data_IF_423030502397
#
_entry.id   IF_423030502397
#
_cell.length_a   1.000
_cell.length_b   1.000
_cell.length_c   1.000
_cell.angle_alpha   90.00
_cell.angle_beta   90.00
_cell.angle_gamma   90.00
#
_symmetry.space_group_name_H-M   'P 1'
#
loop_
_entity.id
_entity.type
_entity.pdbx_description
1 polymer ?
#
# COMPACT_ATOMS: atom_id res chain seq x y z
N UNK A 1 -36.73 -9.63 20.50
CA UNK A 1 -35.25 -10.37 21.44
C UNK A 1 -34.03 -10.13 20.18
N UNK A 2 -33.13 -9.35 20.51
CA UNK A 2 -31.94 -9.54 19.68
C UNK A 2 -30.85 -10.86 20.25
N UNK A 3 -30.66 -11.60 19.22
CA UNK A 3 -29.79 -12.97 19.62
C UNK A 3 -28.23 -12.33 19.59
N UNK A 4 -28.07 -13.62 19.81
CA UNK A 4 -26.22 -12.90 20.54
C UNK A 4 -25.94 -13.39 19.03
N UNK A 5 -26.04 -14.05 17.85
CA UNK A 5 -25.66 -14.54 16.83
C UNK A 5 -25.27 -13.26 15.66
N UNK A 6 -25.50 -12.46 15.48
CA UNK A 6 -25.20 -11.80 15.21
C UNK A 6 -23.55 -10.72 15.17
N UNK A 7 -23.01 -11.55 16.11
CA UNK A 7 -21.52 -11.04 16.91
C UNK A 7 -20.14 -11.75 15.95
N UNK A 8 -20.56 -10.83 14.50
CA UNK A 8 -19.32 -11.48 13.53
C UNK A 8 -19.09 -10.34 12.91
N UNK A 9 -20.03 -9.94 12.12
CA UNK A 9 -19.97 -9.24 10.69
C UNK A 9 -19.20 -7.60 11.32
N UNK A 10 -18.94 -7.12 12.27
CA UNK A 10 -19.48 -5.53 12.97
C UNK A 10 -17.83 -4.90 12.02
N UNK A 11 -16.72 -5.45 12.11
CA UNK A 11 -15.85 -5.38 12.10
C UNK A 11 -15.56 -5.01 10.97
N UNK A 12 -15.97 -5.64 10.10
CA UNK A 12 -15.90 -5.72 8.35
C UNK A 12 -16.51 -4.83 7.43
N UNK A 13 -18.05 -4.50 8.34
CA UNK A 13 -18.70 -3.29 8.34
C UNK A 13 -18.36 -1.94 8.32
N UNK A 14 -17.86 -2.00 9.64
CA UNK A 14 -17.36 -0.75 10.01
C UNK A 14 -15.86 0.02 9.24
N UNK A 15 -14.95 -1.34 8.81
CA UNK A 15 -13.67 -1.32 8.17
C UNK A 15 -14.46 -0.59 6.95
N UNK A 16 -15.28 -1.60 6.20
CA UNK A 16 -15.51 -0.80 5.00
C UNK A 16 -16.56 0.46 4.69
N UNK A 17 -17.29 0.91 6.10
CA UNK A 17 -17.78 2.68 6.24
C UNK A 17 -16.59 3.33 6.72
N UNK A 18 -15.76 3.13 7.01
CA UNK A 18 -14.40 3.81 7.58
C UNK A 18 -13.62 3.55 6.04
N UNK A 19 -13.38 2.92 4.96
CA UNK A 19 -13.06 3.06 4.20
C UNK A 19 -13.17 3.67 3.08
N UNK A 20 -14.86 4.09 3.03
CA UNK A 20 -16.07 4.40 2.43
C UNK A 20 -15.98 6.08 2.35
N UNK A 21 -16.01 6.24 3.73
CA UNK A 21 -15.53 7.79 4.67
C UNK A 21 -14.60 8.26 4.46
N UNK A 22 -13.28 7.27 4.17
CA UNK A 22 -11.93 7.92 3.75
C UNK A 22 -12.32 8.10 2.20
N UNK A 23 -12.66 7.51 1.29
CA UNK A 23 -12.29 7.68 0.38
C UNK A 23 -13.53 9.38 -0.48
N UNK A 24 -14.70 9.48 0.36
CA UNK A 24 -15.09 10.56 0.27
C UNK A 24 -14.70 11.65 0.79
N UNK A 25 -14.08 11.95 1.92
CA UNK A 25 -13.33 13.09 2.44
C UNK A 25 -12.13 12.93 1.84
N UNK A 26 -11.59 12.15 1.33
CA UNK A 26 -10.52 12.39 0.08
C UNK A 26 -10.39 13.25 -1.04
N UNK A 27 -11.47 12.93 -1.42
CA UNK A 27 -12.39 14.01 -2.92
C UNK A 27 -12.38 15.53 -2.58
N UNK A 28 -12.45 15.14 -1.50
CA UNK A 28 -13.15 17.18 -0.70
C UNK A 28 -11.33 17.51 -0.22
N UNK A 29 -10.72 16.91 0.33
CA UNK A 29 -9.25 17.21 1.53
C UNK A 29 -8.15 17.12 -0.34
N UNK A 30 -8.54 16.20 -1.05
CA UNK A 30 -7.46 15.69 -2.31
C UNK A 30 -7.94 16.56 -3.69
N UNK A 31 -8.40 17.05 -4.27
CA UNK A 31 -9.03 17.18 -5.25
C UNK A 31 -7.88 17.37 -6.53
N UNK A 32 -8.21 16.18 -7.48
CA UNK A 32 -7.75 16.43 -8.55
C UNK A 32 -6.65 17.02 -9.20
N UNK A 33 -7.06 18.44 -9.21
CA UNK A 33 -6.33 19.56 -10.27
C UNK A 33 -5.46 20.03 -9.11
N UNK A 34 -5.38 20.39 -8.05
CA UNK A 34 -4.40 19.99 -6.84
C UNK A 34 -3.52 19.13 -6.72
N UNK A 35 -4.07 18.00 -6.26
CA UNK A 35 -3.28 16.81 -5.84
C UNK A 35 -2.25 16.17 -6.72
N UNK A 36 -2.51 16.11 -8.43
CA UNK A 36 -1.80 15.77 -9.35
C UNK A 36 -0.27 16.41 -9.81
N UNK A 37 -0.46 18.26 -9.43
CA UNK A 37 0.84 18.84 -9.34
C UNK A 37 1.46 18.55 -8.04
N UNK A 38 1.17 18.31 -6.93
CA UNK A 38 1.91 18.27 -5.96
C UNK A 38 2.41 17.09 -6.21
N UNK A 39 2.30 15.60 -6.79
CA UNK A 39 2.55 14.57 -6.58
C UNK A 39 3.44 14.78 -8.32
N UNK A 40 3.61 15.20 -8.60
CA UNK A 40 4.58 15.46 -9.95
C UNK A 40 5.80 15.54 -9.35
N UNK A 41 5.37 16.84 -8.34
CA UNK A 41 6.93 17.05 -8.38
C UNK A 41 8.19 16.00 -7.19
N UNK A 42 7.48 14.75 -7.16
CA UNK A 42 7.64 13.21 -6.42
C UNK A 42 8.47 12.79 -7.59
N UNK A 43 9.85 12.44 -7.44
CA UNK A 43 10.44 11.72 -9.07
C UNK A 43 9.70 9.84 -8.69
N UNK A 44 9.49 9.66 -7.38
CA UNK A 44 9.23 8.20 -7.20
C UNK A 44 8.32 8.02 -6.19
N UNK A 45 7.19 7.16 -5.76
CA UNK A 45 6.50 6.95 -4.44
C UNK A 45 7.55 6.12 -3.50
N UNK A 46 7.80 7.03 -3.03
CA UNK A 46 8.27 6.55 -1.35
C UNK A 46 7.53 7.05 0.11
N UNK A 47 8.22 6.51 0.86
CA UNK A 47 7.15 7.20 2.48
C UNK A 47 7.45 8.68 2.45
N UNK A 48 8.67 9.02 1.51
CA UNK A 48 9.03 10.59 1.96
C UNK A 48 7.86 11.04 1.67
N UNK A 49 7.90 11.42 0.22
CA UNK A 49 6.74 11.65 -0.93
C UNK A 49 5.66 11.51 -0.21
N UNK A 50 5.08 10.27 0.45
CA UNK A 50 3.77 10.08 1.24
C UNK A 50 3.46 11.02 2.11
N UNK A 51 4.71 11.23 2.78
CA UNK A 51 4.57 12.24 3.92
C UNK A 51 4.19 13.67 3.51
N UNK A 52 5.21 13.79 2.87
CA UNK A 52 5.13 15.43 2.26
C UNK A 52 3.59 15.67 1.53
N UNK A 53 2.69 14.87 0.79
CA UNK A 53 1.95 14.99 -0.14
C UNK A 53 0.64 14.56 0.82
N UNK A 54 1.11 13.82 2.31
CA UNK A 54 -0.27 13.61 3.32
C UNK A 54 -0.03 14.89 4.26
N UNK A 55 0.99 15.48 4.28
CA UNK A 55 0.89 16.65 5.12
C UNK A 55 0.48 17.87 4.27
N UNK A 56 1.06 17.99 3.10
CA UNK A 56 0.27 19.50 2.43
C UNK A 56 -1.19 19.43 2.21
N UNK A 57 -1.96 17.72 2.28
CA UNK A 57 -3.17 17.87 2.17
C UNK A 57 -3.59 17.40 3.53
N UNK A 58 -3.32 17.71 4.34
CA UNK A 58 -4.01 17.60 5.82
C UNK A 58 -4.66 16.17 5.97
N UNK A 59 -4.05 15.08 5.00
CA UNK A 59 -5.03 13.65 5.09
C UNK A 59 -4.09 12.49 5.83
N UNK A 60 -4.89 11.45 6.01
CA UNK A 60 -4.14 10.29 6.58
C UNK A 60 -3.23 9.75 5.29
N UNK A 61 -2.26 9.26 5.67
CA UNK A 61 -1.38 8.55 5.08
C UNK A 61 -1.93 7.41 3.89
N UNK A 62 -2.78 6.61 4.75
CA UNK A 62 -3.70 5.49 3.72
C UNK A 62 -4.25 5.97 2.49
N UNK A 63 -5.05 7.34 3.29
CA UNK A 63 -5.55 7.22 1.93
C UNK A 63 -4.99 8.33 0.87
N UNK A 64 -3.85 8.77 1.14
CA UNK A 64 -2.99 9.88 0.39
C UNK A 64 -2.12 8.96 -0.69
N UNK A 65 -2.15 7.52 0.31
CA UNK A 65 -1.41 6.88 -0.68
C UNK A 65 -2.06 6.06 -1.81
N UNK A 66 -3.35 5.59 -1.61
CA UNK A 66 -4.37 5.28 -2.32
C UNK A 66 -4.32 6.02 -3.14
N UNK A 67 -4.74 7.38 -3.13
CA UNK A 67 -5.00 8.69 -4.39
C UNK A 67 -3.40 8.88 -4.92
N UNK A 68 -2.19 8.98 -4.33
CA UNK A 68 -1.10 8.88 -5.13
C UNK A 68 -0.79 7.69 -6.24
N UNK A 69 -1.37 6.44 -5.63
CA UNK A 69 -1.74 5.60 -6.66
C UNK A 69 -2.36 5.98 -7.91
N UNK A 70 -3.61 5.80 -7.84
CA UNK A 70 -4.57 6.36 -8.46
C UNK A 70 -4.23 7.41 -9.27
N UNK A 71 -3.75 8.21 -8.69
CA UNK A 71 -3.02 9.42 -9.94
C UNK A 71 -2.95 9.12 -10.98
N UNK A 72 -1.88 7.44 -10.90
CA UNK A 72 -1.14 7.32 -11.83
C UNK A 72 0.13 7.90 -12.56
N UNK A 73 0.59 8.70 -11.51
CA UNK A 73 2.32 9.69 -11.85
C UNK A 73 3.40 8.54 -11.27
N UNK A 74 3.01 6.95 -11.05
CA UNK A 74 3.63 6.33 -10.57
C UNK A 74 3.32 4.48 -11.48
N UNK A 75 3.60 4.54 -12.72
CA UNK A 75 3.16 3.73 -13.15
C UNK A 75 3.48 2.20 -12.80
N UNK A 76 4.93 2.32 -12.02
CA UNK A 76 5.48 0.87 -11.79
C UNK A 76 5.19 1.03 -10.35
N UNK A 77 4.72 1.22 -9.71
CA UNK A 77 4.16 1.06 -8.08
C UNK A 77 3.14 0.39 -8.09
N UNK A 78 2.82 -0.70 -6.60
CA UNK A 78 1.99 -0.91 -6.30
C UNK A 78 1.94 -1.08 -4.65
N UNK A 79 0.79 -0.97 -3.99
CA UNK A 79 0.38 -1.14 -3.32
C UNK A 79 -0.13 -2.06 -2.42
N UNK A 80 0.67 -3.15 -1.00
CA UNK A 80 0.20 -4.15 -0.61
C UNK A 80 0.10 -4.41 0.65
N UNK A 81 -1.22 -4.04 1.45
CA UNK A 81 -1.70 -4.12 2.69
C UNK A 81 -2.18 -5.66 3.55
N UNK A 82 -0.74 -6.17 4.09
CA UNK A 82 -1.10 -7.50 4.72
C UNK A 82 -1.24 -7.27 5.97
N UNK A 83 -1.94 -7.82 6.90
CA UNK A 83 -2.95 -7.90 7.72
C UNK A 83 -2.63 -9.29 9.14
N UNK A 84 -2.40 -9.20 10.11
CA UNK A 84 -2.39 -10.54 10.77
C UNK A 84 -2.99 -11.70 10.45
N UNK A 85 -4.39 -11.22 9.61
CA UNK A 85 -5.24 -12.49 8.89
C UNK A 85 -5.74 -12.40 7.67
N UNK A 86 -5.78 -13.00 6.59
CA UNK A 86 -6.67 -13.33 5.65
C UNK A 86 -5.71 -12.03 4.56
N UNK A 87 -6.38 -12.27 3.47
CA UNK A 87 -5.76 -12.09 1.96
C UNK A 87 -5.41 -10.29 2.27
N UNK A 88 -4.14 -10.41 1.66
CA UNK A 88 -3.58 -9.16 1.51
C UNK A 88 -4.75 -7.89 0.62
N UNK A 89 -4.60 -6.93 1.14
CA UNK A 89 -5.15 -5.45 0.44
C UNK A 89 -4.54 -5.28 -0.85
N UNK A 90 -4.53 -5.18 -1.98
CA UNK A 90 -3.78 -4.64 -3.20
C UNK A 90 -4.34 -3.54 -4.39
N UNK A 91 -3.57 -2.31 -4.33
CA UNK A 91 -3.77 -1.49 -5.05
C UNK A 91 -2.19 -1.42 -5.93
N UNK A 92 -2.72 -0.81 -7.27
CA UNK A 92 -1.86 -0.12 -8.22
C UNK A 92 -2.07 0.68 -9.02
N UNK A 93 -0.94 1.36 -9.88
CA UNK A 93 -0.75 1.97 -10.78
C UNK A 93 -1.92 1.94 -11.75
N UNK A 94 -3.09 2.65 -12.11
CA UNK A 94 -3.73 2.40 -13.26
C UNK A 94 -3.27 1.88 -14.63
N UNK A 95 -2.69 2.62 -14.79
CA UNK A 95 -1.45 2.01 -16.50
C UNK A 95 -0.52 0.47 -16.11
N UNK A 96 -0.51 0.05 -14.72
CA UNK A 96 0.06 -1.29 -14.94
C UNK A 96 -0.46 -2.20 -14.83
N UNK A 97 -0.12 -3.39 -15.82
CA UNK A 97 -0.38 -4.71 -15.63
C UNK A 97 -0.72 -5.59 -15.23
N UNK A 98 -2.14 -6.29 -15.01
CA UNK A 98 -2.74 -7.17 -14.31
C UNK A 98 -2.35 -8.27 -14.07
N UNK A 99 -1.01 -8.62 -14.07
CA UNK A 99 -0.10 -9.79 -14.38
C UNK A 99 0.34 -10.09 -12.77
N UNK A 100 0.68 -9.52 -12.25
CA UNK A 100 1.46 -9.46 -10.94
C UNK A 100 0.46 -9.65 -9.63
N UNK A 101 0.56 -10.66 -9.28
CA UNK A 101 -0.51 -10.82 -7.67
C UNK A 101 0.54 -11.60 -6.79
N UNK A 102 -0.16 -10.10 -5.22
CA UNK A 102 1.32 -10.34 -4.12
C UNK A 102 0.47 -12.07 -3.90
N UNK A 103 1.64 -12.54 -3.23
CA UNK A 103 1.63 -13.39 -2.15
C UNK A 103 0.60 -13.05 -1.44
N UNK A 104 0.45 -14.27 -0.58
CA UNK A 104 -0.72 -13.80 1.06
C UNK A 104 0.11 -14.28 1.86
N UNK A 105 1.10 -14.50 1.88
CA UNK A 105 1.92 -15.17 3.31
C UNK A 105 3.22 -13.38 2.94
N UNK A 106 3.69 -13.02 3.79
CA UNK A 106 5.31 -12.48 3.66
C UNK A 106 6.38 -13.27 3.71
N UNK A 107 7.07 -13.14 2.92
CA UNK A 107 8.41 -13.78 2.52
C UNK A 107 9.26 -12.92 4.23
N UNK A 108 9.74 -14.57 4.43
CA UNK A 108 10.51 -13.53 5.89
C UNK A 108 11.99 -13.07 5.43
N UNK A 109 12.10 -13.06 4.37
CA UNK A 109 13.09 -12.00 4.09
C UNK A 109 12.89 -10.66 3.52
N UNK A 110 11.57 -10.53 3.73
CA UNK A 110 11.23 -9.10 2.95
C UNK A 110 10.76 -8.41 4.41
N UNK A 111 11.42 -7.15 4.74
CA UNK A 111 11.50 -6.27 5.93
C UNK A 111 9.74 -5.79 6.57
N UNK A 112 8.73 -6.29 5.13
CA UNK A 112 7.15 -6.26 6.11
C UNK A 112 7.48 -7.11 6.81
N UNK A 113 8.05 -8.56 6.52
CA UNK A 113 7.67 -9.42 7.67
C UNK A 113 8.14 -9.01 9.13
N UNK A 114 9.88 -8.49 8.94
CA UNK A 114 10.25 -8.08 10.29
C UNK A 114 9.38 -6.99 10.84
N UNK A 115 8.64 -6.33 10.23
CA UNK A 115 7.59 -5.62 10.47
C UNK A 115 6.36 -5.33 11.13
N UNK A 116 6.08 -7.01 10.85
CA UNK A 116 4.82 -7.48 11.16
C UNK A 116 5.10 -8.46 12.64
N UNK A 117 5.86 -9.27 12.88
CA UNK A 117 6.21 -10.24 13.42
C UNK A 117 7.15 -9.89 14.34
N UNK A 118 8.03 -9.20 13.54
CA UNK A 118 9.47 -8.98 15.00
C UNK A 118 8.67 -7.45 15.79
N UNK A 119 10.25 -7.32 16.70
CA UNK A 119 9.49 -6.29 17.38
C UNK A 119 10.54 -4.90 17.02
N UNK A 120 10.54 -4.80 15.66
CA UNK A 120 11.23 -3.49 14.96
C UNK A 120 10.15 -2.24 15.07
N UNK A 121 10.30 -1.43 15.23
CA UNK A 121 8.85 -0.52 15.70
C UNK A 121 9.35 0.49 14.14
N UNK A 122 11.09 0.54 13.38
CA UNK A 122 11.40 1.65 12.77
C UNK A 122 10.85 1.27 11.33
N UNK A 123 10.21 2.67 10.91
CA UNK A 123 10.04 2.62 9.60
C UNK A 123 10.99 2.63 9.12
N UNK A 124 11.18 2.39 7.51
CA UNK A 124 12.53 2.16 7.03
C UNK A 124 12.56 4.06 6.54
N UNK A 125 13.80 3.96 6.26
CA UNK A 125 14.18 5.38 5.89
C UNK A 125 13.89 5.48 4.69
N UNK A 126 14.97 4.60 3.44
CA UNK A 126 14.84 4.52 2.67
C UNK A 126 14.27 2.95 1.75
N UNK A 127 13.81 3.01 0.37
CA UNK A 127 13.66 1.57 0.08
C UNK A 127 14.18 0.61 -0.39
N UNK A 128 14.05 -0.43 0.05
CA UNK A 128 15.02 -1.47 -0.34
C UNK A 128 15.08 -2.68 -0.88
N UNK A 129 16.15 -3.49 -1.84
CA UNK A 129 16.30 -3.77 -2.96
C UNK A 129 15.43 -5.49 -2.34
N UNK A 130 15.22 -6.19 -3.08
CA UNK A 130 14.38 -7.04 -3.04
C UNK A 130 14.13 -8.20 -3.92
N UNK A 131 14.16 -9.49 -4.03
CA UNK A 131 13.58 -10.19 -5.16
C UNK A 131 12.08 -10.36 -5.59
N UNK A 132 11.87 -10.14 -6.24
CA UNK A 132 10.31 -10.14 -6.84
C UNK A 132 9.62 -11.12 -6.37
N UNK A 133 10.37 -12.30 -6.39
CA UNK A 133 9.84 -13.41 -5.57
C UNK A 133 9.21 -13.79 -4.36
N UNK A 134 10.07 -12.52 -3.46
CA UNK A 134 9.40 -12.97 -2.40
C UNK A 134 7.76 -11.93 -1.98
N UNK A 135 7.73 -11.03 -3.31
CA UNK A 135 6.38 -10.69 -3.46
C UNK A 135 5.52 -11.55 -4.61
N UNK A 136 5.84 -12.06 -5.28
CA UNK A 136 4.70 -12.31 -5.91
C UNK A 136 4.93 -13.60 -6.39
N UNK A 137 3.85 -14.37 -6.47
CA UNK A 137 3.87 -15.80 -7.38
C UNK A 137 3.46 -16.05 -8.68
N UNK A 138 5.16 -15.79 -9.30
CA UNK A 138 4.98 -16.34 -10.56
C UNK A 138 6.15 -16.44 -11.04
N UNK A 139 6.04 -17.59 -11.79
CA UNK A 139 7.72 -18.35 -12.07
C UNK A 139 8.60 -17.41 -12.67
N UNK A 140 8.39 -16.26 -13.59
CA UNK A 140 9.78 -15.24 -13.78
C UNK A 140 9.73 -13.95 -12.64
N UNK A 141 9.22 -14.27 -11.57
CA UNK A 141 9.65 -12.64 -10.58
C UNK A 141 10.76 -13.04 -9.83
N UNK A 142 11.27 -14.21 -10.29
CA UNK A 142 12.82 -14.26 -9.48
C UNK A 142 14.03 -14.12 -10.48
N UNK A 143 13.25 -13.47 -11.26
CA UNK A 143 14.37 -12.88 -12.59
C UNK A 143 14.56 -11.24 -12.36
N UNK A 144 13.70 -10.29 -11.48
CA UNK A 144 13.45 -9.32 -11.55
C UNK A 144 13.87 -8.94 -9.78
N UNK A 145 14.26 -7.77 -9.74
CA UNK A 145 14.97 -6.92 -8.19
C UNK A 145 13.94 -6.10 -8.40
N UNK A 146 12.89 -5.69 -7.27
CA UNK A 146 11.97 -4.57 -7.10
C UNK A 146 12.59 -3.86 -5.90
N UNK A 147 11.87 -2.82 -5.53
CA UNK A 147 12.37 -1.87 -4.12
C UNK A 147 10.83 -2.24 -3.09
N UNK A 148 11.18 -2.65 -1.73
CA UNK A 148 9.75 -2.46 -0.79
C UNK A 148 10.13 -1.40 0.09
N UNK A 149 9.12 -0.30 0.51
CA UNK A 149 9.33 -0.10 1.85
C UNK A 149 8.04 0.32 2.92
N UNK A 150 8.05 -0.13 3.88
CA UNK A 150 7.09 -0.77 4.55
C UNK A 150 6.69 0.55 5.66
N UNK A 151 5.36 0.23 6.21
CA UNK A 151 5.01 1.30 7.55
C UNK A 151 3.85 0.48 8.17
N UNK A 152 4.03 0.56 9.56
CA UNK A 152 2.99 -0.15 10.10
C UNK A 152 1.64 0.83 10.69
N UNK A 153 0.93 0.28 10.73
CA UNK A 153 -0.52 0.99 11.09
C UNK A 153 -1.24 1.06 12.57
N UNK A 154 -1.66 1.97 13.18
CA UNK A 154 -2.30 1.42 14.54
C UNK A 154 -2.20 0.14 15.47
N UNK A 155 -3.45 -0.32 13.67
CA UNK A 155 -3.86 -1.63 14.12
C UNK A 155 -3.11 -2.97 14.06
N UNK A 156 -1.73 -2.87 13.66
CA UNK A 156 -0.48 -3.83 13.43
C UNK A 156 -0.42 -4.22 11.87
N UNK A 157 -1.23 -3.79 11.16
CA UNK A 157 -1.11 -3.59 9.50
C UNK A 157 0.06 -3.35 9.14
N UNK A 158 0.66 -4.04 8.07
CA UNK A 158 1.79 -3.65 7.50
C UNK A 158 1.60 -2.80 6.21
N UNK A 159 1.69 -1.89 5.91
CA UNK A 159 1.85 -1.26 4.33
C UNK A 159 2.77 -1.39 3.90
N UNK A 160 2.88 -1.66 2.31
CA UNK A 160 4.48 -1.61 1.41
C UNK A 160 4.33 -1.13 0.39
N UNK A 161 4.65 0.03 0.02
CA UNK A 161 4.96 0.80 -1.49
C UNK A 161 6.06 -0.42 -1.88
N UNK A 162 6.23 -0.73 -3.43
CA UNK A 162 6.75 -1.79 -4.20
C UNK A 162 6.59 -1.23 -5.58
N UNK A 163 8.01 -0.83 -5.70
CA UNK A 163 8.09 -0.03 -7.25
C UNK A 163 9.08 -1.35 -7.90
N UNK A 164 8.37 -1.46 -8.93
CA UNK A 164 8.76 -2.45 -9.81
C UNK A 164 9.73 -1.87 -10.74
N UNK A 165 10.39 -2.88 -11.56
CA UNK A 165 11.27 -2.44 -13.14
C UNK A 165 9.91 -2.11 -14.27
N UNK A 166 10.75 -0.78 -15.11
CA UNK A 166 9.75 -0.82 -16.29
C UNK A 166 8.95 -2.60 -17.00
N UNK A 167 10.71 -2.84 -16.84
CA UNK A 167 10.29 -4.82 -17.81
C UNK A 167 9.13 -5.28 -17.14
N UNK A 168 8.87 -5.30 -15.83
CA UNK A 168 7.82 -5.66 -15.13
C UNK A 168 6.45 -5.14 -14.86
N UNK A 169 6.31 -3.90 -14.64
CA UNK A 169 4.97 -3.22 -14.70
C UNK A 169 4.25 -2.74 -16.21
N UNK A 170 5.34 -3.09 -17.23
CA UNK A 170 4.17 -2.97 -18.50
C UNK A 170 4.36 -4.18 -19.46
#
# INVERSE_FOLDING_TARGET
>A
MCRATDIGNYRNEQATKERAADAYAADLLMPWYLFKPAVRLHKRLDINALRAVAALFSASLTATLIRMIDSDQFPCSMVVTHRASGKPWVTRAPSMQRRWFAREDLDPDSFAFTMMYGNDPRTEGFPRKIGADAWFDHHSAAEFEITEQSFKLPTGDVVTILNLPERMAG
#
